data_IF_836232303236
#
_entry.id   IF_836232303236
#
_cell.length_a   1.000
_cell.length_b   1.000
_cell.length_c   1.000
_cell.angle_alpha   90.00
_cell.angle_beta   90.00
_cell.angle_gamma   90.00
#
_symmetry.space_group_name_H-M   'P 1'
#
loop_
_entity.id
_entity.type
_entity.pdbx_description
1 polymer ?
#
# COMPACT_ATOMS: atom_id res chain seq x y z
N UNK A 1 3.75 61.76 -6.35
CA UNK A 1 4.71 60.71 -6.21
C UNK A 1 3.59 59.73 -6.13
N UNK A 2 2.91 58.56 -6.71
CA UNK A 2 2.06 57.48 -6.58
C UNK A 2 3.19 56.52 -6.74
N UNK A 3 3.26 55.09 -6.03
CA UNK A 3 4.14 54.03 -6.38
C UNK A 3 3.17 53.14 -7.27
N UNK A 4 3.26 52.81 -8.77
CA UNK A 4 2.28 51.91 -9.44
C UNK A 4 2.33 50.39 -8.51
N UNK A 5 1.60 49.69 -8.22
CA UNK A 5 1.41 48.26 -7.96
C UNK A 5 1.07 47.80 -9.32
N UNK A 6 2.27 46.58 -9.83
CA UNK A 6 1.80 45.59 -10.66
C UNK A 6 1.56 44.69 -10.19
N UNK A 7 0.02 44.29 -10.40
CA UNK A 7 -0.45 42.88 -9.76
C UNK A 7 -0.44 42.01 -11.13
N UNK A 8 0.70 41.28 -10.80
CA UNK A 8 0.40 40.25 -11.53
C UNK A 8 -0.98 39.42 -11.69
N UNK A 9 -1.94 39.33 -12.74
CA UNK A 9 -3.01 38.44 -12.94
C UNK A 9 -2.54 37.57 -13.42
N UNK A 10 -2.45 36.23 -12.92
CA UNK A 10 -2.64 35.26 -13.19
C UNK A 10 -4.10 34.82 -13.68
N UNK A 11 -3.54 34.43 -15.38
CA UNK A 11 -5.05 34.52 -15.97
C UNK A 11 -5.80 32.92 -15.36
N UNK A 12 -6.62 32.83 -14.42
CA UNK A 12 -7.73 31.62 -14.36
C UNK A 12 -8.63 31.42 -15.19
N UNK A 13 -8.38 31.75 -16.76
CA UNK A 13 -9.10 31.23 -17.64
C UNK A 13 -8.97 29.89 -18.37
N UNK A 14 -7.67 29.61 -17.93
CA UNK A 14 -7.15 28.33 -18.74
C UNK A 14 -7.72 26.95 -18.02
N UNK A 15 -8.15 26.94 -17.14
CA UNK A 15 -8.79 25.66 -16.28
C UNK A 15 -10.62 25.58 -16.54
N UNK A 16 -11.03 26.69 -16.82
CA UNK A 16 -12.36 26.41 -17.15
C UNK A 16 -12.54 25.36 -18.36
N UNK A 17 -11.66 25.64 -19.39
CA UNK A 17 -12.29 25.38 -20.86
C UNK A 17 -12.12 23.73 -20.56
N UNK A 18 -11.58 23.09 -19.64
CA UNK A 18 -11.02 21.38 -19.50
C UNK A 18 -12.33 20.74 -19.04
N UNK A 19 -13.02 21.52 -18.01
CA UNK A 19 -13.85 20.91 -17.33
C UNK A 19 -15.21 21.01 -17.93
N UNK A 20 -15.88 21.69 -18.92
CA UNK A 20 -17.04 21.88 -19.66
C UNK A 20 -17.23 20.56 -20.33
N UNK A 21 -16.43 19.80 -21.59
CA UNK A 21 -16.71 18.77 -22.23
C UNK A 21 -16.95 17.35 -21.19
N UNK A 22 -16.10 17.08 -20.02
CA UNK A 22 -16.54 16.18 -19.27
C UNK A 22 -17.86 16.15 -18.68
N UNK A 23 -18.29 17.58 -18.24
CA UNK A 23 -19.41 17.89 -17.92
C UNK A 23 -20.78 17.48 -18.77
N UNK A 24 -20.56 17.82 -19.77
CA UNK A 24 -21.64 17.45 -20.91
C UNK A 24 -21.58 15.72 -20.95
N UNK A 25 -20.75 15.77 -21.22
CA UNK A 25 -20.62 14.00 -21.85
C UNK A 25 -21.42 13.52 -20.21
N UNK A 26 -20.87 13.54 -18.96
CA UNK A 26 -21.77 13.00 -17.91
C UNK A 26 -23.12 13.58 -17.74
N UNK A 27 -23.46 14.50 -17.86
CA UNK A 27 -24.93 14.73 -18.10
C UNK A 27 -25.77 13.99 -18.95
N UNK A 28 -25.22 14.01 -20.21
CA UNK A 28 -26.12 13.23 -21.72
C UNK A 28 -25.98 11.65 -20.93
N UNK A 29 -25.14 11.20 -20.28
CA UNK A 29 -25.13 10.19 -19.66
C UNK A 29 -25.57 9.37 -18.99
N UNK A 30 -25.83 10.14 -17.87
CA UNK A 30 -26.95 10.56 -16.52
C UNK A 30 -28.71 10.56 -17.27
N UNK A 31 -28.60 11.14 -17.92
CA UNK A 31 -30.35 11.45 -18.94
C UNK A 31 -30.16 10.08 -19.61
N UNK A 32 -29.52 9.56 -20.65
CA UNK A 32 -29.54 8.02 -21.29
C UNK A 32 -30.12 6.96 -19.87
N UNK A 33 -29.29 7.06 -18.94
CA UNK A 33 -29.43 6.10 -17.57
C UNK A 33 -30.97 6.01 -17.12
N UNK A 34 -31.13 7.25 -16.77
CA UNK A 34 -32.83 7.95 -16.34
C UNK A 34 -33.50 7.45 -17.30
N UNK A 35 -33.71 7.29 -18.55
CA UNK A 35 -34.38 7.20 -19.30
C UNK A 35 -35.15 6.20 -19.32
N UNK A 36 -37.09 6.93 -18.96
CA UNK A 36 -37.73 5.47 -18.53
C UNK A 36 -38.16 5.20 -19.84
N UNK A 37 -37.57 3.49 -19.80
CA UNK A 37 -37.90 2.50 -20.59
C UNK A 37 -39.60 2.34 -21.29
N UNK A 38 -40.13 3.33 -22.07
CA UNK A 38 -41.42 3.12 -22.24
C UNK A 38 -42.55 2.54 -23.15
N UNK A 39 -41.78 1.06 -23.70
CA UNK A 39 -41.98 0.20 -23.96
C UNK A 39 -41.49 -1.13 -23.47
N UNK A 40 -42.18 -1.59 -21.76
CA UNK A 40 -41.86 -3.22 -21.52
C UNK A 40 -42.86 -3.54 -20.36
N UNK A 41 -43.35 -4.56 -20.96
CA UNK A 41 -44.74 -5.07 -19.95
C UNK A 41 -44.19 -5.33 -18.85
N UNK A 42 -45.39 -5.35 -18.19
CA UNK A 42 -45.23 -5.83 -16.44
C UNK A 42 -45.37 -6.72 -16.20
N UNK A 43 -44.18 -7.27 -16.07
CA UNK A 43 -43.75 -8.80 -15.58
C UNK A 43 -42.11 -9.17 -15.30
N UNK A 44 -41.43 -8.74 -15.75
CA UNK A 44 -40.10 -9.42 -15.39
C UNK A 44 -38.59 -8.53 -15.23
N UNK A 45 -38.78 -7.31 -14.61
CA UNK A 45 -37.63 -6.81 -13.80
C UNK A 45 -37.04 -7.57 -12.77
N UNK A 46 -35.86 -8.65 -13.42
CA UNK A 46 -34.98 -9.54 -12.90
C UNK A 46 -34.34 -8.90 -12.21
N UNK A 47 -34.00 -9.14 -11.02
CA UNK A 47 -33.00 -8.57 -9.93
C UNK A 47 -31.67 -8.09 -10.47
N UNK A 48 -31.13 -9.07 -11.40
CA UNK A 48 -30.16 -8.87 -12.26
C UNK A 48 -29.81 -7.49 -12.89
N UNK A 49 -31.32 -7.01 -13.72
CA UNK A 49 -31.13 -5.79 -14.29
C UNK A 49 -30.90 -4.31 -13.21
N UNK A 50 -31.57 -4.62 -11.99
CA UNK A 50 -30.91 -3.60 -11.07
C UNK A 50 -29.43 -3.99 -10.17
N UNK A 51 -28.90 -4.78 -10.09
CA UNK A 51 -27.95 -5.43 -9.84
C UNK A 51 -26.88 -5.06 -10.71
N UNK A 52 -26.96 -5.31 -12.60
CA UNK A 52 -26.43 -4.51 -13.43
C UNK A 52 -26.41 -3.11 -13.38
N UNK A 53 -27.73 -1.93 -13.23
CA UNK A 53 -27.45 -1.05 -12.99
C UNK A 53 -26.75 -0.11 -11.62
N UNK A 54 -27.21 -0.67 -10.59
CA UNK A 54 -26.68 -0.31 -9.78
C UNK A 54 -24.80 -0.64 -9.43
N UNK A 55 -24.40 -1.56 -10.03
CA UNK A 55 -22.83 -2.14 -10.10
C UNK A 55 -22.14 -1.07 -11.44
N UNK A 56 -23.18 -1.05 -11.97
CA UNK A 56 -22.48 0.26 -13.09
C UNK A 56 -22.18 1.77 -12.65
N UNK A 57 -23.45 1.83 -11.73
CA UNK A 57 -23.03 3.28 -11.17
C UNK A 57 -22.21 3.48 -9.95
N UNK A 58 -22.11 2.42 -9.34
CA UNK A 58 -20.79 2.28 -8.61
C UNK A 58 -19.57 2.18 -8.92
N UNK A 59 -19.93 1.86 -9.99
CA UNK A 59 -18.32 1.77 -11.10
C UNK A 59 -17.66 2.95 -11.87
N UNK A 60 -18.80 3.97 -12.40
CA UNK A 60 -18.95 5.50 -12.57
C UNK A 60 -18.44 6.27 -11.05
N UNK A 61 -18.93 6.01 -10.21
CA UNK A 61 -18.74 6.34 -9.32
C UNK A 61 -16.78 6.62 -8.29
N UNK A 62 -16.58 5.54 -8.73
CA UNK A 62 -15.32 5.28 -8.44
C UNK A 62 -14.42 6.00 -9.76
N UNK A 63 -15.09 6.22 -10.78
CA UNK A 63 -13.71 6.89 -11.82
C UNK A 63 -13.98 8.21 -11.51
N UNK A 64 -14.73 9.31 -10.71
CA UNK A 64 -14.32 10.71 -10.24
C UNK A 64 -13.71 11.27 -9.56
N UNK A 65 -12.50 9.98 -8.74
CA UNK A 65 -11.73 10.74 -7.64
C UNK A 65 -11.15 11.46 -7.97
N UNK A 66 -10.51 12.37 -8.04
CA UNK A 66 -9.74 13.17 -8.89
C UNK A 66 -8.31 12.82 -7.59
N UNK A 67 -6.96 12.75 -8.42
CA UNK A 67 -5.75 12.14 -7.55
C UNK A 67 -5.53 13.88 -6.92
N UNK A 68 -5.32 13.81 -5.46
CA UNK A 68 -4.51 14.17 -4.85
C UNK A 68 -3.25 13.20 -4.29
N UNK A 69 -1.95 14.00 -4.41
CA UNK A 69 -0.40 13.66 -4.90
C UNK A 69 -0.02 13.66 -3.86
N UNK A 70 -0.23 12.78 -2.53
CA UNK A 70 0.50 12.52 -1.58
C UNK A 70 0.17 11.10 -0.82
N UNK A 71 -0.02 9.86 -1.22
CA UNK A 71 0.11 8.93 -0.30
C UNK A 71 1.30 8.26 -0.13
N UNK A 72 1.51 7.62 1.15
CA UNK A 72 2.29 6.67 1.53
C UNK A 72 3.10 5.58 0.16
N UNK A 73 4.41 5.42 0.02
CA UNK A 73 4.58 4.71 -0.74
C UNK A 73 4.11 3.32 -0.90
N UNK A 74 3.60 2.45 -1.76
CA UNK A 74 2.75 1.30 -2.35
C UNK A 74 3.77 0.33 -3.03
N UNK A 75 4.27 -0.54 -2.68
CA UNK A 75 5.01 -1.44 -3.48
C UNK A 75 3.68 -2.79 -3.99
N UNK A 76 4.46 -2.84 -5.55
CA UNK A 76 3.67 -3.81 -6.37
C UNK A 76 3.61 -4.96 -5.90
N UNK A 77 4.63 -5.73 -5.22
CA UNK A 77 4.32 -7.36 -4.23
C UNK A 77 3.86 -6.56 -2.76
N UNK A 78 2.68 -6.19 -2.62
CA UNK A 78 2.24 -5.69 -0.73
C UNK A 78 1.90 -6.85 -0.58
N UNK A 79 1.57 -7.88 -1.02
CA UNK A 79 1.34 -9.20 -0.43
C UNK A 79 2.57 -9.94 0.09
N UNK A 80 3.71 -9.37 -0.12
CA UNK A 80 4.95 -9.73 0.72
C UNK A 80 5.38 -8.86 2.08
N UNK A 81 5.03 -7.78 1.46
CA UNK A 81 5.22 -6.64 2.55
C UNK A 81 4.17 -5.87 3.54
N UNK A 82 3.01 -7.25 3.67
CA UNK A 82 2.06 -7.05 4.61
C UNK A 82 1.92 -6.30 5.91
N UNK A 83 3.37 -6.36 6.98
CA UNK A 83 3.11 -5.40 7.32
C UNK A 83 3.80 -4.24 7.35
N UNK A 84 3.67 -3.87 6.17
CA UNK A 84 3.63 -2.54 5.91
C UNK A 84 2.92 -1.63 5.82
N UNK A 85 1.51 -2.41 5.55
CA UNK A 85 0.09 -2.03 5.51
C UNK A 85 -0.89 -2.16 6.59
N UNK A 86 -0.45 -2.73 7.73
CA UNK A 86 -1.24 -3.71 8.44
C UNK A 86 -0.62 -4.05 9.49
N UNK A 87 0.31 -3.54 11.11
CA UNK A 87 0.46 -4.21 11.71
C UNK A 87 -0.69 -5.66 12.79
N UNK A 88 -1.06 -5.96 12.41
CA UNK A 88 -2.22 -6.97 12.35
C UNK A 88 -1.59 -8.25 11.84
N UNK A 89 -0.50 -8.29 10.44
CA UNK A 89 -0.34 -9.06 9.86
C UNK A 89 1.19 -9.58 10.94
N UNK A 90 2.07 -8.86 11.49
CA UNK A 90 3.67 -9.34 11.66
C UNK A 90 3.05 -10.64 12.75
N UNK A 91 4.20 -11.51 12.83
CA UNK A 91 4.21 -12.98 13.42
C UNK A 91 2.87 -13.81 13.08
N UNK A 92 2.16 -13.88 11.62
CA UNK A 92 1.48 -14.99 11.64
C UNK A 92 1.83 -16.39 11.30
N UNK A 93 2.91 -16.43 10.55
CA UNK A 93 4.00 -17.41 10.53
C UNK A 93 4.79 -17.72 11.82
N UNK A 94 6.06 -19.37 12.14
CA UNK A 94 6.12 -19.55 13.12
C UNK A 94 7.51 -18.97 12.94
N UNK A 95 7.69 -18.60 11.50
CA UNK A 95 9.02 -17.74 11.62
C UNK A 95 9.41 -16.97 11.48
N UNK A 96 10.91 -16.50 11.20
CA UNK A 96 11.47 -15.14 11.37
C UNK A 96 10.99 -14.99 9.77
N UNK A 97 10.61 -14.12 9.26
CA UNK A 97 10.03 -13.06 7.84
C UNK A 97 11.00 -11.85 7.83
N UNK A 98 12.17 -11.61 7.35
CA UNK A 98 13.07 -10.67 6.81
C UNK A 98 12.58 -10.15 5.55
N UNK A 99 12.22 -9.43 5.37
CA UNK A 99 11.48 -8.67 3.77
C UNK A 99 12.65 -7.47 3.64
N UNK A 100 12.83 -6.78 2.50
CA UNK A 100 13.34 -6.02 1.93
C UNK A 100 12.95 -5.46 0.39
N UNK A 101 12.83 -4.24 0.13
CA UNK A 101 12.36 -3.64 -0.76
C UNK A 101 12.81 -3.09 -1.73
N UNK A 102 13.30 -2.34 -2.82
CA UNK A 102 13.94 -1.34 -3.36
C UNK A 102 12.80 -0.79 -4.64
N UNK A 103 12.15 0.76 -4.42
CA UNK A 103 11.64 1.06 -5.50
C UNK A 103 12.03 2.08 -6.48
N UNK A 104 12.18 2.51 -7.49
CA UNK A 104 12.94 3.23 -8.10
C UNK A 104 11.86 3.91 -9.14
N UNK A 105 11.47 5.10 -8.75
CA UNK A 105 10.63 5.86 -9.51
C UNK A 105 10.83 6.60 -10.17
N UNK A 106 10.15 6.78 -11.69
CA UNK A 106 10.43 7.27 -13.00
C UNK A 106 11.72 6.77 -13.50
N UNK A 107 12.22 5.91 -13.58
CA UNK A 107 13.36 5.58 -14.26
C UNK A 107 13.35 6.24 -15.60
N UNK A 108 14.95 7.08 -15.75
CA UNK A 108 15.33 7.43 -16.77
C UNK A 108 15.02 9.08 -16.54
N UNK A 109 14.91 9.59 -15.23
CA UNK A 109 14.99 11.21 -15.17
C UNK A 109 16.02 11.44 -13.77
N UNK A 110 16.64 11.94 -13.90
CA UNK A 110 17.99 12.58 -12.68
C UNK A 110 17.25 12.43 -11.41
N UNK A 111 15.98 12.70 -11.23
CA UNK A 111 15.69 13.13 -9.56
C UNK A 111 14.05 12.13 -9.73
N UNK A 112 14.35 11.11 -9.94
CA UNK A 112 13.21 10.07 -10.12
C UNK A 112 12.50 9.53 -8.49
N UNK A 113 13.77 9.68 -8.12
CA UNK A 113 13.56 8.88 -6.45
C UNK A 113 13.31 7.57 -6.37
N UNK A 114 12.79 7.41 -4.83
CA UNK A 114 13.79 5.52 -4.64
C UNK A 114 12.62 5.43 -3.42
N UNK A 115 12.19 4.32 -3.10
CA UNK A 115 11.75 4.53 -2.39
C UNK A 115 12.47 2.83 -1.54
N UNK A 116 12.60 2.59 -0.27
CA UNK A 116 13.49 1.46 0.36
C UNK A 116 12.50 1.17 1.73
N UNK A 117 12.31 -0.10 1.73
CA UNK A 117 11.68 -0.73 2.89
C UNK A 117 12.59 -1.98 3.31
N UNK A 118 12.79 -2.14 4.60
CA UNK A 118 13.38 -3.03 5.36
C UNK A 118 12.64 -3.56 6.35
N UNK A 119 12.18 -4.89 6.79
CA UNK A 119 11.06 -5.38 7.71
C UNK A 119 11.43 -6.74 7.99
N UNK A 120 11.38 -6.79 9.33
CA UNK A 120 11.12 -7.89 10.11
C UNK A 120 10.19 -8.35 11.25
N UNK A 121 9.14 -9.92 10.83
CA UNK A 121 8.46 -10.07 12.01
C UNK A 121 8.76 -11.48 12.30
N UNK A 122 8.31 -11.85 13.50
CA UNK A 122 8.52 -13.14 13.74
C UNK A 122 7.23 -13.24 15.21
N UNK A 123 6.93 -14.70 14.67
CA UNK A 123 5.77 -15.00 16.23
C UNK A 123 6.13 -15.60 17.55
N UNK A 124 6.03 -15.67 18.55
CA UNK A 124 6.20 -16.50 19.61
C UNK A 124 4.52 -16.48 20.20
N UNK A 125 5.29 -17.50 21.58
CA UNK A 125 3.79 -17.87 22.18
C UNK A 125 4.12 -17.54 23.79
N UNK A 126 2.67 -17.16 24.24
CA UNK A 126 2.58 -16.85 25.74
C UNK A 126 1.16 -17.82 26.11
N UNK A 127 1.65 -18.41 26.70
CA UNK A 127 0.74 -19.64 27.05
C UNK A 127 0.05 -20.68 25.83
N UNK A 128 -0.91 -20.40 25.50
CA UNK A 128 -2.07 -20.91 24.79
C UNK A 128 -2.25 -20.19 23.31
N UNK A 129 -1.69 -18.81 23.46
CA UNK A 129 -1.93 -17.81 22.67
C UNK A 129 -0.58 -17.21 21.95
N UNK A 130 -0.70 -17.04 20.43
CA UNK A 130 0.18 -16.76 19.66
C UNK A 130 0.06 -15.01 19.67
N UNK A 131 1.33 -14.54 19.30
CA UNK A 131 1.68 -13.29 19.19
C UNK A 131 2.84 -13.09 18.08
N UNK A 132 2.68 -12.15 17.96
CA UNK A 132 3.69 -11.24 16.62
C UNK A 132 4.54 -9.70 16.89
N UNK A 133 5.85 -9.96 16.92
CA UNK A 133 6.69 -8.70 17.16
C UNK A 133 6.67 -8.20 15.59
N UNK A 134 7.20 -7.05 15.18
CA UNK A 134 8.19 -6.50 13.61
C UNK A 134 8.61 -5.09 14.29
N UNK A 135 9.75 -4.87 13.34
CA UNK A 135 10.00 -4.13 13.43
C UNK A 135 10.28 -3.73 11.54
N UNK A 136 10.00 -1.77 11.13
CA UNK A 136 10.27 -1.67 9.71
C UNK A 136 10.83 -0.18 9.52
N UNK A 137 11.43 -0.24 8.54
CA UNK A 137 12.56 0.79 8.63
C UNK A 137 11.67 1.09 6.89
N UNK A 138 11.53 2.56 6.38
CA UNK A 138 11.14 2.76 5.20
C UNK A 138 11.85 4.55 5.15
N UNK A 139 12.53 4.40 4.08
CA UNK A 139 12.63 6.05 3.21
C UNK A 139 12.47 6.16 2.12
N UNK A 140 11.30 7.11 1.89
CA UNK A 140 10.88 7.25 0.37
C UNK A 140 11.96 8.89 0.08
N UNK A 141 12.43 8.94 -1.07
CA UNK A 141 13.33 9.94 -1.17
C UNK A 141 12.78 10.33 -2.56
N UNK A 142 12.11 11.67 -2.76
CA UNK A 142 11.33 12.06 -4.06
C UNK A 142 11.63 13.58 -4.18
N UNK A 143 13.03 13.69 -4.96
CA UNK A 143 13.39 15.10 -5.56
C UNK A 143 14.00 15.93 -4.08
N UNK A 144 13.87 16.40 -3.44
CA UNK A 144 14.51 17.03 -2.71
C UNK A 144 14.14 16.77 -1.08
N UNK A 145 12.67 16.03 -1.04
CA UNK A 145 12.29 15.61 0.14
C UNK A 145 12.59 14.63 0.08
N UNK A 146 12.47 14.23 2.00
CA UNK A 146 13.21 12.62 2.46
C UNK A 146 11.86 12.34 3.34
N UNK A 147 11.19 11.09 3.28
CA UNK A 147 10.39 10.37 4.51
C UNK A 147 11.02 8.82 4.91
N UNK A 148 11.39 9.16 6.11
CA UNK A 148 11.68 8.27 7.31
C UNK A 148 10.67 8.09 7.98
N UNK A 149 10.19 6.37 8.19
CA UNK A 149 9.80 5.84 8.93
C UNK A 149 10.34 4.51 9.90
N UNK A 150 10.34 4.16 10.55
CA UNK A 150 10.96 3.80 11.95
C UNK A 150 9.72 3.06 12.60
N UNK A 151 9.29 1.82 12.48
CA UNK A 151 8.04 0.92 12.93
C UNK A 151 8.33 -0.13 14.13
N UNK A 152 7.90 -0.01 14.97
CA UNK A 152 7.67 -1.12 16.45
C UNK A 152 6.29 -1.24 16.40
N UNK A 153 6.45 -3.28 16.01
CA UNK A 153 4.55 -3.45 15.74
C UNK A 153 4.86 -4.48 16.72
N UNK A 154 3.12 -4.25 17.12
CA UNK A 154 3.35 -6.11 17.80
C UNK A 154 1.34 -6.51 17.56
N UNK A 155 1.38 -7.92 17.15
CA UNK A 155 0.07 -8.55 17.01
C UNK A 155 -0.58 -9.40 17.81
N UNK A 156 -1.62 -9.95 18.16
CA UNK A 156 -1.86 -10.74 18.81
C UNK A 156 -3.44 -11.43 18.39
N UNK A 157 -2.83 -12.87 18.15
CA UNK A 157 -3.49 -13.94 17.12
C UNK A 157 -4.59 -14.66 18.13
N UNK A 158 -5.65 -14.48 17.28
CA UNK A 158 -6.95 -15.23 17.89
C UNK A 158 -7.24 -16.78 16.85
N UNK A 159 -7.38 -18.16 17.48
CA UNK A 159 -8.29 -18.82 16.54
C UNK A 159 -9.83 -18.98 16.81
N UNK A 160 -10.34 -18.42 15.35
CA UNK A 160 -11.83 -18.00 15.88
C UNK A 160 -12.71 -17.92 14.66
N UNK A 161 -13.93 -18.96 14.33
CA UNK A 161 -14.41 -19.45 13.72
C UNK A 161 -13.56 -20.11 12.06
N UNK A 162 -12.78 -21.15 12.29
CA UNK A 162 -11.90 -22.13 11.41
C UNK A 162 -11.31 -20.80 10.72
N UNK A 163 -10.89 -19.71 11.66
CA UNK A 163 -9.84 -19.05 10.96
C UNK A 163 -8.55 -18.71 12.05
N UNK A 164 -7.70 -17.19 12.01
CA UNK A 164 -7.14 -16.62 12.66
C UNK A 164 -7.79 -15.76 12.64
N UNK A 165 -7.86 -14.45 13.54
CA UNK A 165 -8.28 -13.14 13.77
C UNK A 165 -6.64 -12.29 14.36
N UNK A 166 -6.38 -11.64 13.59
CA UNK A 166 -5.53 -11.21 14.32
C UNK A 166 -5.64 -9.55 14.97
N UNK A 167 -5.14 -8.80 15.40
CA UNK A 167 -5.47 -7.63 15.90
C UNK A 167 -3.79 -7.28 16.43
N UNK A 168 -4.04 -5.83 15.82
CA UNK A 168 -2.39 -5.09 16.07
C UNK A 168 -1.87 -3.70 16.08
N UNK A 169 -0.97 -3.47 16.95
CA UNK A 169 -1.17 -1.85 16.76
C UNK A 169 0.41 -1.45 16.87
N UNK A 170 0.89 -0.29 16.40
CA UNK A 170 1.88 0.29 15.74
C UNK A 170 2.49 1.32 16.50
N UNK A 171 3.59 1.62 17.01
CA UNK A 171 4.46 2.97 17.50
C UNK A 171 5.04 3.13 16.13
N UNK A 172 5.19 4.87 15.40
CA UNK A 172 5.61 5.03 14.23
C UNK A 172 6.63 5.88 14.79
N UNK A 173 7.77 6.44 14.61
CA UNK A 173 9.00 7.59 14.55
C UNK A 173 8.81 8.20 13.13
N UNK A 174 8.52 9.18 12.65
CA UNK A 174 8.87 9.92 11.63
C UNK A 174 9.63 10.81 11.52
N UNK A 175 10.46 11.17 10.50
CA UNK A 175 11.31 11.70 10.50
C UNK A 175 11.21 12.60 9.21
N UNK A 176 10.77 13.81 8.92
CA UNK A 176 10.51 14.48 6.99
C UNK A 176 11.98 15.26 7.74
N UNK A 177 12.12 15.46 5.98
CA UNK A 177 13.81 16.33 5.73
C UNK A 177 13.69 16.87 4.06
N UNK A 178 13.75 18.02 3.97
CA UNK A 178 14.11 18.55 3.01
C UNK A 178 15.23 19.05 2.89
N UNK A 179 16.12 19.10 1.59
CA UNK A 179 17.54 19.15 1.33
C UNK A 179 17.38 20.54 0.55
N UNK A 180 17.16 20.91 1.42
CA UNK A 180 17.71 22.76 0.90
C UNK A 180 18.96 22.97 -0.24
N UNK A 181 20.10 22.46 0.91
CA UNK A 181 21.34 22.47 0.16
C UNK A 181 21.62 22.61 -0.92
N UNK A 182 20.67 21.44 -1.70
CA UNK A 182 20.34 20.76 -2.76
C UNK A 182 19.93 21.45 -3.91
N UNK A 183 18.74 22.21 -3.73
CA UNK A 183 18.02 22.88 -4.63
C UNK A 183 18.30 24.19 -5.14
N UNK A 184 18.42 24.08 -6.66
CA UNK A 184 18.91 24.99 -7.60
C UNK A 184 18.03 26.33 -7.37
N UNK A 185 18.28 27.25 -6.69
CA UNK A 185 17.45 28.35 -6.68
C UNK A 185 18.43 29.21 -7.22
N UNK A 186 17.39 30.12 -8.50
CA UNK A 186 18.20 30.50 -9.56
C UNK A 186 18.14 32.00 -8.86
N UNK A 187 17.53 32.77 -7.25
CA UNK A 187 17.91 33.42 -6.36
C UNK A 187 18.13 32.77 -5.26
N UNK A 188 19.48 32.85 -4.81
CA UNK A 188 20.05 32.75 -3.41
C UNK A 188 19.81 32.91 -2.15
N UNK A 189 18.78 33.89 -2.41
CA UNK A 189 17.78 34.76 -1.24
C UNK A 189 16.47 34.79 -1.52
N UNK A 190 15.86 33.18 -1.75
CA UNK A 190 14.63 33.28 -1.77
C UNK A 190 13.91 33.09 -0.54
N UNK A 191 13.25 33.61 0.09
CA UNK A 191 12.83 33.33 1.38
C UNK A 191 11.52 32.28 1.34
N UNK A 192 10.92 31.37 0.27
CA UNK A 192 10.00 31.06 0.18
C UNK A 192 10.55 29.69 0.40
N UNK A 193 12.04 29.18 -0.35
CA UNK A 193 12.41 28.29 0.35
C UNK A 193 13.89 28.26 1.15
N UNK A 194 14.17 26.97 2.08
CA UNK A 194 15.17 26.80 2.33
C UNK A 194 16.26 26.61 1.66
N UNK A 195 17.11 27.95 2.33
CA UNK A 195 18.65 27.20 1.36
C UNK A 195 19.71 26.81 2.75
N UNK A 196 19.13 25.92 3.57
CA UNK A 196 19.98 24.61 4.37
C UNK A 196 19.01 23.58 4.41
N UNK A 197 19.76 22.95 4.98
CA UNK A 197 18.93 21.12 5.11
C UNK A 197 17.81 21.29 6.68
N UNK A 198 16.87 20.81 6.31
CA UNK A 198 16.14 21.40 7.66
C UNK A 198 15.08 19.96 7.89
N UNK A 199 15.15 19.25 8.87
CA UNK A 199 14.48 18.17 9.58
C UNK A 199 13.85 18.61 10.37
N UNK A 200 12.95 17.33 10.65
CA UNK A 200 11.51 17.31 11.99
C UNK A 200 11.48 15.61 12.38
N UNK A 201 11.28 15.65 13.29
CA UNK A 201 10.71 14.52 13.67
C UNK A 201 8.94 14.45 14.52
N UNK A 202 8.33 13.82 14.62
CA UNK A 202 7.06 13.50 15.48
C UNK A 202 6.78 11.77 15.73
N UNK A 203 5.99 11.22 16.49
CA UNK A 203 5.93 10.19 16.59
C UNK A 203 4.58 9.97 16.60
N UNK A 204 4.04 8.98 15.82
CA UNK A 204 2.34 8.20 15.19
C UNK A 204 2.24 6.90 15.63
N UNK A 205 1.15 6.57 15.55
CA UNK A 205 0.71 5.05 15.53
C UNK A 205 -0.31 4.91 14.85
N UNK A 206 -0.47 3.41 14.23
CA UNK A 206 -1.26 2.93 13.49
C UNK A 206 -1.67 1.38 14.01
N UNK A 207 -3.38 1.28 14.07
CA UNK A 207 -3.55 0.30 14.16
C UNK A 207 -4.26 -0.83 13.02
N UNK A 208 -4.35 -2.06 12.99
CA UNK A 208 -5.21 -2.83 12.22
C UNK A 208 -5.79 -4.41 12.93
N UNK A 209 -6.42 -4.67 11.77
CA UNK A 209 -7.57 -6.07 12.50
C UNK A 209 -7.19 -7.10 10.80
N UNK A 210 -6.82 -8.32 11.11
CA UNK A 210 -6.66 -8.99 9.91
C UNK A 210 -7.09 -10.68 10.24
N UNK A 211 -7.94 -11.16 9.90
CA UNK A 211 -9.11 -12.40 9.33
C UNK A 211 -8.72 -13.09 8.40
N UNK A 212 -7.45 -14.73 8.39
CA UNK A 212 -6.97 -15.23 7.97
C UNK A 212 -7.64 -16.65 7.89
N UNK A 213 -8.28 -17.02 6.73
CA UNK A 213 -9.30 -18.76 6.40
C UNK A 213 -8.44 -19.02 5.87
N UNK A 214 -9.27 -20.35 5.41
CA UNK A 214 -7.83 -21.51 4.84
C UNK A 214 -7.92 -20.63 3.68
N UNK A 215 -8.51 -20.45 2.75
CA UNK A 215 -8.47 -19.95 1.40
C UNK A 215 -8.80 -18.68 1.16
N UNK A 216 -8.87 -17.87 1.95
CA UNK A 216 -9.40 -15.92 1.95
C UNK A 216 -9.00 -15.54 3.20
N UNK A 217 -8.38 -14.18 3.12
CA UNK A 217 -7.93 -13.12 4.05
C UNK A 217 -8.92 -11.94 3.53
N UNK A 218 -8.76 -11.26 4.84
CA UNK A 218 -9.05 -9.82 4.27
C UNK A 218 -8.11 -9.11 5.89
N UNK A 219 -8.15 -7.65 5.22
CA UNK A 219 -7.59 -6.69 6.47
C UNK A 219 -7.75 -5.23 6.71
N UNK A 220 -8.02 -4.81 7.36
CA UNK A 220 -8.42 -3.38 7.68
C UNK A 220 -7.38 -2.66 8.41
N UNK A 221 -6.46 -1.77 8.12
CA UNK A 221 -5.91 -0.99 8.83
C UNK A 221 -6.14 0.41 8.85
N UNK A 222 -5.71 0.99 10.04
CA UNK A 222 -5.93 2.72 9.83
C UNK A 222 -4.27 3.14 10.39
N UNK A 223 -3.62 3.64 9.83
CA UNK A 223 -2.50 4.39 9.82
C UNK A 223 -2.19 6.06 10.19
N UNK A 224 -1.16 6.17 10.65
CA UNK A 224 -0.83 7.86 10.71
C UNK A 224 -2.10 7.65 12.07
N UNK A 225 -2.83 7.42 12.92
CA UNK A 225 -3.90 7.59 13.62
C UNK A 225 -3.83 9.25 14.28
N UNK A 226 -2.67 9.93 14.51
CA UNK A 226 -2.36 11.02 15.48
C UNK A 226 -2.32 12.16 14.00
N UNK A 227 -2.21 11.98 12.83
CA UNK A 227 -1.98 12.86 12.11
C UNK A 227 -0.98 13.69 12.24
N UNK A 228 0.02 13.55 12.38
CA UNK A 228 1.14 14.72 13.31
C UNK A 228 1.33 15.68 12.43
N UNK A 229 1.79 17.21 13.11
CA UNK A 229 2.19 18.00 11.86
C UNK A 229 3.96 18.03 12.08
N UNK A 230 4.56 17.76 11.23
CA UNK A 230 5.93 18.24 11.76
C UNK A 230 6.40 19.82 10.97
N UNK A 231 7.24 20.02 11.95
CA UNK A 231 8.02 21.56 11.54
C UNK A 231 8.89 20.99 11.27
N UNK A 232 9.01 21.98 9.63
CA UNK A 232 10.69 21.52 9.19
C UNK A 232 11.09 23.12 9.88
N UNK A 233 12.48 23.08 10.44
CA UNK A 233 12.59 25.24 10.48
C UNK A 233 11.23 25.70 11.28
N UNK A 234 11.52 26.93 11.41
CA UNK A 234 10.32 27.53 11.83
C UNK A 234 8.99 28.24 10.91
N UNK A 235 9.16 28.15 9.81
CA UNK A 235 7.98 28.28 8.90
C UNK A 235 7.46 27.26 7.95
N UNK A 236 7.83 26.25 8.00
CA UNK A 236 7.94 25.10 7.22
C UNK A 236 6.75 23.86 7.75
N UNK A 237 5.78 23.26 7.43
CA UNK A 237 4.99 22.64 8.40
C UNK A 237 4.53 21.52 7.06
N UNK A 238 4.59 20.19 7.50
CA UNK A 238 4.00 19.03 7.15
C UNK A 238 3.24 18.34 7.81
N UNK A 239 2.13 17.83 7.04
CA UNK A 239 0.82 17.47 7.98
C UNK A 239 1.03 16.08 7.26
N UNK A 240 0.98 15.29 8.41
CA UNK A 240 0.71 13.51 7.73
C UNK A 240 -0.50 13.85 7.80
N UNK A 241 -1.09 12.93 6.08
CA UNK A 241 -2.64 12.67 6.57
C UNK A 241 -2.69 11.00 6.75
N UNK A 242 -3.86 10.61 7.81
CA UNK A 242 -4.37 9.77 7.92
C UNK A 242 -4.49 8.46 6.91
N UNK A 243 -4.21 7.72 6.74
CA UNK A 243 -4.19 6.32 5.79
C UNK A 243 -5.28 5.35 6.18
N UNK A 244 -6.02 4.94 5.41
CA UNK A 244 -6.82 3.23 5.40
C UNK A 244 -6.59 2.45 4.86
N UNK A 245 -6.51 1.24 5.37
CA UNK A 245 -5.98 0.26 4.09
C UNK A 245 -6.85 -0.35 4.28
N UNK A 246 -7.31 -1.18 3.27
CA UNK A 246 -7.88 -2.74 3.16
C UNK A 246 -7.35 -3.44 2.36
N UNK A 247 -6.93 -4.30 2.35
CA UNK A 247 -6.21 -5.83 2.22
C UNK A 247 -6.88 -6.94 1.87
N UNK A 248 -7.07 -8.01 1.05
CA UNK A 248 -8.54 -8.78 0.71
C UNK A 248 -7.86 -9.86 -0.60
N UNK A 249 -7.57 -11.00 -0.32
CA UNK A 249 -7.56 -11.80 -1.41
C UNK A 249 -8.45 -13.13 -1.28
N UNK A 250 -8.67 -14.56 -2.25
CA UNK A 250 -8.52 -15.80 -2.26
C UNK A 250 -7.94 -16.65 -2.63
N UNK A 251 -7.21 -17.55 -2.43
CA UNK A 251 -6.27 -18.54 -3.35
C UNK A 251 -7.22 -19.64 -3.55
N UNK A 252 -7.56 -19.86 -5.02
CA UNK A 252 -7.89 -20.97 -5.65
C UNK A 252 -7.42 -22.10 -6.57
N UNK A 253 -6.70 -23.13 -5.30
CA UNK A 253 -5.98 -23.88 -5.66
C UNK A 253 -6.78 -24.70 -7.37
N UNK A 254 -5.85 -24.94 -8.24
CA UNK A 254 -6.62 -25.67 -8.98
C UNK A 254 -6.77 -27.72 -8.88
N UNK A 255 -7.28 -28.27 -9.22
CA UNK A 255 -7.57 -29.62 -8.96
C UNK A 255 -6.43 -30.24 -9.85
N UNK A 256 -5.58 -31.27 -8.86
CA UNK A 256 -4.28 -31.87 -9.81
C UNK A 256 -3.63 -31.07 -10.36
N UNK A 257 -3.07 -29.98 -9.72
CA UNK A 257 -2.44 -29.16 -10.38
C UNK A 257 -1.08 -28.85 -9.41
N UNK A 258 -0.11 -28.23 -9.79
CA UNK A 258 0.76 -27.85 -8.73
C UNK A 258 0.43 -25.88 -9.21
N UNK A 259 -0.56 -25.59 -9.94
CA UNK A 259 -1.13 -24.24 -9.75
C UNK A 259 -2.11 -23.70 -9.31
N UNK A 260 -2.13 -22.24 -8.30
CA UNK A 260 -2.85 -21.84 -7.77
C UNK A 260 -2.88 -20.49 -8.41
N UNK A 261 -4.09 -19.83 -8.30
CA UNK A 261 -4.84 -18.16 -8.81
C UNK A 261 -5.06 -17.89 -8.05
N UNK A 262 -4.41 -16.88 -7.68
CA UNK A 262 -4.35 -15.66 -5.86
C UNK A 262 -4.75 -14.60 -6.69
N UNK A 263 -6.39 -14.31 -6.62
CA UNK A 263 -7.03 -12.63 -6.94
C UNK A 263 -7.00 -12.03 -5.11
N UNK A 264 -6.04 -10.99 -5.42
CA UNK A 264 -6.11 -9.87 -4.29
C UNK A 264 -6.40 -8.42 -5.14
N UNK A 265 -6.51 -7.70 -3.56
CA UNK A 265 -6.76 -5.91 -3.83
C UNK A 265 -6.43 -5.66 -2.45
N UNK A 266 -5.90 -4.27 -2.86
CA UNK A 266 -5.26 -3.23 -2.13
C UNK A 266 -5.43 -2.03 -2.39
N UNK A 267 -6.87 -1.50 -1.63
CA UNK A 267 -7.45 -0.44 -1.31
C UNK A 267 -6.44 0.92 -0.19
N UNK A 268 -6.77 2.13 -0.79
CA UNK A 268 -5.96 2.69 0.05
C UNK A 268 -6.87 3.84 0.23
N UNK A 269 -7.09 5.14 0.86
CA UNK A 269 -7.80 5.80 1.43
C UNK A 269 -7.12 6.97 2.07
N UNK A 270 -7.01 8.06 1.76
CA UNK A 270 -6.50 9.25 2.70
C UNK A 270 -6.88 10.58 3.55
N UNK A 271 -8.37 10.30 2.94
CA UNK A 271 -9.30 11.39 3.13
C UNK A 271 -9.94 12.67 1.84
N UNK A 272 -8.59 12.24 1.09
CA UNK A 272 -8.86 13.02 -0.06
C UNK A 272 -8.43 12.15 -1.70
N UNK A 273 -7.75 11.11 -1.14
CA UNK A 273 -7.10 10.52 -2.48
C UNK A 273 -7.90 9.15 -2.24
N UNK A 274 -8.08 8.55 -3.17
CA UNK A 274 -8.46 6.44 -3.03
C UNK A 274 -7.42 5.77 -4.49
N UNK A 275 -7.15 4.81 -3.98
CA UNK A 275 -6.29 4.00 -4.57
C UNK A 275 -6.52 2.44 -4.71
N UNK A 276 -7.01 1.62 -5.70
CA UNK A 276 -7.34 0.52 -5.68
C UNK A 276 -6.45 -0.20 -6.39
N UNK A 277 -5.62 -1.52 -5.73
CA UNK A 277 -4.79 -1.88 -6.94
C UNK A 277 -5.08 -3.44 -6.62
N UNK A 278 -5.76 -3.87 -7.82
CA UNK A 278 -6.31 -5.34 -8.32
C UNK A 278 -5.40 -6.24 -9.40
N UNK A 279 -4.88 -7.19 -8.30
CA UNK A 279 -3.93 -8.10 -8.72
C UNK A 279 -4.65 -9.40 -9.11
N UNK A 280 -3.89 -9.79 -10.14
CA UNK A 280 -4.29 -11.11 -10.38
C UNK A 280 -3.09 -12.30 -10.40
N UNK A 281 -2.68 -12.93 -9.19
CA UNK A 281 -1.33 -14.36 -9.42
C UNK A 281 -1.17 -15.03 -9.81
N UNK A 282 -0.68 -15.77 -10.36
CA UNK A 282 -0.24 -17.29 -10.60
C UNK A 282 0.81 -17.93 -10.06
N UNK A 283 0.60 -18.92 -8.94
CA UNK A 283 1.41 -19.75 -8.31
C UNK A 283 1.45 -20.85 -8.79
N UNK A 284 2.78 -20.96 -9.20
CA UNK A 284 3.16 -22.71 -9.75
C UNK A 284 4.31 -23.12 -8.01
N UNK A 285 3.77 -23.87 -7.57
CA UNK A 285 4.66 -24.97 -6.17
C UNK A 285 5.22 -26.72 -6.28
N UNK A 286 6.02 -26.80 -6.93
CA UNK A 286 6.73 -28.05 -6.67
C UNK A 286 7.70 -28.15 -5.58
N UNK A 287 7.38 -29.03 -5.22
CA UNK A 287 8.82 -29.35 -4.00
C UNK A 287 9.24 -28.35 -3.25
N UNK A 288 10.34 -27.83 -3.09
CA UNK A 288 10.69 -26.35 -2.62
C UNK A 288 10.60 -25.20 -2.91
N UNK A 289 9.93 -25.33 -4.18
CA UNK A 289 10.52 -24.26 -5.25
C UNK A 289 8.77 -23.96 -5.52
N UNK A 290 8.92 -22.27 -5.53
CA UNK A 290 7.55 -21.72 -5.83
C UNK A 290 7.94 -20.63 -6.99
N UNK A 291 7.47 -20.62 -7.56
CA UNK A 291 7.44 -19.59 -8.77
C UNK A 291 5.83 -18.52 -9.02
N UNK A 292 5.93 -17.61 -8.95
CA UNK A 292 4.86 -16.67 -9.50
C UNK A 292 4.95 -15.80 -10.72
N UNK A 293 3.82 -15.37 -11.09
CA UNK A 293 3.88 -14.26 -12.21
C UNK A 293 2.02 -13.68 -12.07
N UNK A 294 1.94 -12.35 -12.65
CA UNK A 294 1.03 -12.05 -12.80
C UNK A 294 0.98 -10.29 -12.48
N UNK A 295 0.21 -9.66 -12.81
CA UNK A 295 -0.66 -8.39 -13.15
C UNK A 295 -1.43 -7.76 -12.22
N UNK A 296 -1.16 -6.29 -11.78
CA UNK A 296 -1.94 -5.64 -11.23
C UNK A 296 -2.17 -4.39 -12.25
N UNK A 297 -3.93 -4.18 -11.82
CA UNK A 297 -4.46 -3.28 -12.50
C UNK A 297 -4.74 -2.11 -11.41
N UNK A 298 -4.29 -0.82 -11.43
CA UNK A 298 -4.76 0.22 -10.55
C UNK A 298 -5.61 1.18 -11.69
N UNK A 299 -6.75 1.45 -11.44
CA UNK A 299 -7.50 1.97 -12.09
C UNK A 299 -7.12 3.80 -12.04
N UNK A 300 -6.89 4.27 -13.37
CA UNK A 300 -6.43 5.46 -13.56
C UNK A 300 -4.68 6.02 -13.11
N UNK A 301 -4.20 5.02 -12.27
CA UNK A 301 -2.55 4.82 -12.43
C UNK A 301 -1.71 4.10 -13.07
N UNK A 302 -1.81 2.94 -13.25
CA UNK A 302 -1.11 2.05 -13.98
C UNK A 302 -1.19 0.68 -14.06
N UNK A 303 -0.27 -0.29 -14.88
CA UNK A 303 -0.34 -1.39 -14.95
C UNK A 303 0.91 -2.32 -14.67
N UNK A 304 0.76 -3.01 -13.33
CA UNK A 304 1.94 -3.83 -13.22
C UNK A 304 2.22 -5.33 -13.56
N UNK A 305 3.62 -5.22 -14.59
CA UNK A 305 3.84 -7.16 -14.50
C UNK A 305 4.86 -7.08 -13.61
N UNK A 306 4.69 -8.33 -13.23
CA UNK A 306 5.77 -8.68 -11.93
C UNK A 306 5.93 -10.64 -12.07
N UNK A 307 6.78 -10.60 -11.72
CA UNK A 307 7.82 -11.77 -11.40
C UNK A 307 8.51 -12.40 -10.22
N UNK A 308 8.59 -13.44 -9.84
CA UNK A 308 9.19 -13.83 -8.62
C UNK A 308 9.57 -15.30 -8.70
N UNK A 309 10.00 -15.64 -7.05
CA UNK A 309 10.25 -17.36 -6.86
C UNK A 309 11.06 -17.23 -5.52
N UNK A 310 10.55 -18.17 -4.94
CA UNK A 310 11.39 -18.65 -3.90
C UNK A 310 11.61 -19.85 -4.08
N UNK A 311 13.00 -20.20 -3.21
CA UNK A 311 14.05 -21.54 -3.01
C UNK A 311 14.91 -21.00 -1.67
N UNK A 312 14.76 -22.39 -1.23
CA UNK A 312 15.64 -22.44 -0.15
C UNK A 312 15.28 -21.46 0.96
N UNK A 313 14.03 -21.12 1.14
CA UNK A 313 13.74 -19.87 2.10
C UNK A 313 13.81 -18.59 1.60
N UNK A 314 14.65 -18.42 0.55
CA UNK A 314 14.60 -16.94 -0.58
C UNK A 314 13.57 -16.98 -1.12
N UNK A 315 13.58 -15.41 -1.10
CA UNK A 315 11.91 -15.21 -1.93
C UNK A 315 12.94 -14.11 -3.10
N UNK A 316 12.41 -13.93 -4.30
CA UNK A 316 12.98 -12.89 -5.22
C UNK A 316 12.29 -12.63 -5.93
N UNK A 317 11.66 -11.47 -6.44
CA UNK A 317 10.90 -10.89 -6.80
C UNK A 317 11.61 -9.46 -7.86
N UNK A 318 10.95 -9.33 -8.77
CA UNK A 318 10.66 -8.05 -9.94
C UNK A 318 9.71 -7.76 -10.14
N UNK A 319 8.95 -6.05 -10.38
CA UNK A 319 8.01 -5.69 -10.95
C UNK A 319 8.31 -4.67 -11.55
N UNK A 320 7.64 -3.79 -12.57
CA UNK A 320 7.68 -3.06 -14.02
C UNK A 320 6.02 -2.65 -13.87
N UNK A 321 5.79 -1.19 -13.19
CA UNK A 321 4.91 -0.34 -12.87
C UNK A 321 4.92 0.50 -14.77
N UNK A 322 3.76 0.16 -15.20
CA UNK A 322 3.65 1.12 -16.21
C UNK A 322 2.89 2.40 -15.80
N UNK A 323 3.14 3.78 -15.80
CA UNK A 323 2.00 4.58 -16.05
C UNK A 323 0.81 4.81 -16.58
N UNK A 324 -0.11 4.90 -16.38
CA UNK A 324 -1.14 5.37 -17.59
C UNK A 324 -1.93 6.47 -17.69
N UNK A 325 -1.41 7.31 -16.67
CA UNK A 325 -2.04 8.57 -16.69
C UNK A 325 -0.89 9.57 -16.39
N UNK A 326 -0.67 10.11 -17.32
CA UNK A 326 -0.30 11.78 -17.83
C UNK A 326 1.27 11.65 -18.00
N UNK A 327 1.93 10.96 -17.11
CA UNK A 327 3.61 10.74 -17.55
C UNK A 327 4.34 10.09 -18.49
N UNK A 328 3.51 9.39 -19.54
CA UNK A 328 3.54 8.25 -20.38
C UNK A 328 4.61 7.02 -20.04
N UNK A 329 4.82 6.60 -21.03
CA UNK A 329 4.53 4.89 -20.53
C UNK A 329 6.61 4.81 -20.15
N UNK A 330 6.89 5.71 -20.48
CA UNK A 330 8.46 5.82 -20.90
C UNK A 330 9.18 5.82 -18.74
N UNK A 331 8.36 7.05 -18.38
CA UNK A 331 8.33 6.91 -16.63
C UNK A 331 8.03 5.75 -15.65
N UNK A 332 8.55 4.79 -15.48
CA UNK A 332 7.47 3.92 -15.17
C UNK A 332 8.49 3.83 -14.13
N UNK A 333 7.93 2.81 -12.74
CA UNK A 333 8.85 2.07 -11.74
C UNK A 333 9.31 0.90 -11.41
N UNK A 334 10.60 0.86 -11.41
CA UNK A 334 11.15 -0.74 -11.02
C UNK A 334 11.32 -0.95 -9.98
N UNK A 335 10.57 -2.58 -9.25
CA UNK A 335 11.12 -2.66 -7.81
C UNK A 335 11.29 -4.22 -7.77
N UNK A 336 12.44 -4.45 -7.13
CA UNK A 336 13.11 -5.66 -6.53
C UNK A 336 12.51 -5.75 -5.12
N UNK A 337 12.13 -7.01 -4.97
CA UNK A 337 11.82 -7.06 -3.39
C UNK A 337 12.37 -8.70 -3.10
N UNK A 338 12.98 -8.47 -1.99
CA UNK A 338 13.69 -9.77 -1.24
C UNK A 338 13.54 -10.42 -0.36
N UNK A 339 13.32 -11.20 0.36
CA UNK A 339 12.61 -12.23 1.63
C UNK A 339 13.12 -13.43 1.64
N UNK A 340 13.45 -13.45 3.24
CA UNK A 340 14.14 -14.85 3.59
C UNK A 340 13.39 -14.76 5.06
N UNK A 341 12.62 -16.28 5.00
CA UNK A 341 12.00 -17.44 6.15
C UNK A 341 13.11 -18.19 6.62
N UNK A 342 13.45 -17.88 8.10
CA UNK A 342 14.18 -18.81 8.91
C UNK A 342 13.09 -19.24 9.99
N UNK A 343 13.40 -20.44 9.79
CA UNK A 343 12.44 -21.66 11.07
C UNK A 343 13.67 -21.60 12.06
N UNK A 344 12.76 -20.86 13.04
CA UNK A 344 13.28 -20.79 14.47
C UNK A 344 13.04 -21.88 15.46
N UNK A 345 12.99 -22.67 15.63
CA UNK A 345 12.80 -23.42 16.86
C UNK A 345 12.74 -22.68 18.35
N UNK A 346 12.23 -21.91 18.42
CA UNK A 346 12.18 -21.30 20.02
C UNK A 346 11.39 -22.08 21.00
N UNK A 347 10.83 -23.48 21.00
CA UNK A 347 10.18 -24.63 21.36
C UNK A 347 11.41 -24.99 22.52
N UNK A 348 11.09 -24.35 23.58
CA UNK A 348 11.86 -24.75 25.03
C UNK A 348 12.46 -27.01 24.37
N UNK A 349 13.30 -27.20 24.21
CA UNK A 349 13.71 -28.39 24.40
C UNK A 349 13.34 -28.70 26.12
N UNK A 350 12.46 -29.14 26.60
CA UNK A 350 11.92 -29.56 28.13
C UNK A 350 13.25 -30.63 27.97
N UNK A 351 14.04 -30.25 29.38
CA UNK A 351 15.12 -31.05 29.59
C UNK A 351 14.18 -32.22 30.27
N UNK A 352 13.94 -33.03 30.19
CA UNK A 352 13.27 -34.08 31.04
C UNK A 352 14.30 -34.35 31.91
N UNK A 353 14.46 -33.29 33.36
CA UNK A 353 15.53 -33.59 34.29
C UNK A 353 15.11 -34.48 35.17
N UNK A 354 13.92 -35.43 35.17
CA UNK A 354 13.39 -36.30 35.73
C UNK A 354 13.61 -37.40 34.44
N UNK A 355 14.18 -38.20 34.34
CA UNK A 355 14.78 -39.42 34.32
C UNK A 355 15.34 -40.09 35.66
N UNK A 356 14.55 -40.53 36.44
CA UNK A 356 14.41 -41.81 37.62
C UNK A 356 15.28 -42.27 36.78
N UNK A 357 16.54 -42.75 37.33
CA UNK A 357 17.21 -43.96 37.26
C UNK A 357 17.08 -45.03 38.13
N UNK A 358 15.85 -45.79 38.32
CA UNK A 358 15.55 -47.17 39.16
C UNK A 358 16.85 -47.95 38.04
N UNK A 359 17.50 -48.00 39.54
CA UNK A 359 18.41 -49.54 39.61
C UNK A 359 17.73 -50.36 40.11
N UNK A 360 17.39 -51.56 39.56
CA UNK A 360 16.55 -52.68 40.13
C UNK A 360 18.06 -53.73 39.91
#
# INVERSE_FOLDING_TARGET
MQPCACVAHVSTRKVEYMFLPKLKFLHHLLKALVAPCRTAQPGAFSALALLHRCGAVVLLGVVTLHAAAQQDPAFAHYWQLEPQLNPATVGRTPQLNIAAALQMHAAGYEDGGSTMYAGADMAFQIGKTRHGVGAIFQNDEFGLFSHKRFSVQYAYHLKLWGGTLSIGAEADMLNESVQGSKADLGDANDPAFPSTDLSGSKFDASVGVYYAHRHWYAGLAAQHLTAPTVFLGETNEYKVKRLYNFIGGYNIKLRNSFFTIAPSTLLRYDGSAFRADITARVLYEHQKRRLYAGLTYSPQHSVTGFVGGSFHGVDLSYSYEANTSGMGLGAGQHEITLGYRLDLKLGKKGKNLHRSVRYL
#
